data_IF_243951925050
#
_entry.id   IF_243951925050
#
_cell.length_a   1.000
_cell.length_b   1.000
_cell.length_c   1.000
_cell.angle_alpha   90.00
_cell.angle_beta   90.00
_cell.angle_gamma   90.00
#
_symmetry.space_group_name_H-M   'P 1'
#
loop_
_entity.id
_entity.type
_entity.pdbx_description
1 polymer ?
#
# COMPACT_ATOMS: atom_id res chain seq x y z
N UNK A 1 -19.14 -10.80 13.44
CA UNK A 1 -18.99 -9.25 13.37
C UNK A 1 -17.53 -9.91 12.41
N UNK A 2 -17.02 -10.02 11.09
CA UNK A 2 -15.33 -10.69 11.10
C UNK A 2 -14.37 -9.98 11.10
N UNK A 3 -13.93 -10.61 12.43
CA UNK A 3 -13.06 -10.39 13.14
C UNK A 3 -11.63 -10.93 12.66
N UNK A 4 -10.32 -10.37 12.14
CA UNK A 4 -9.24 -10.60 11.91
C UNK A 4 -9.28 -10.70 10.10
N UNK A 5 -9.32 -9.11 9.63
CA UNK A 5 -8.93 -8.76 8.63
C UNK A 5 -7.67 -8.34 8.70
N UNK A 6 -7.29 -8.10 7.57
CA UNK A 6 -5.40 -7.36 7.31
C UNK A 6 -6.35 -5.21 7.69
N UNK A 7 -4.62 -4.80 8.57
CA UNK A 7 -4.95 -4.03 9.26
C UNK A 7 -5.64 -2.94 8.46
N UNK A 8 -7.22 -2.32 9.30
CA UNK A 8 -7.69 -1.20 8.62
C UNK A 8 -6.81 0.16 8.13
N UNK A 9 -5.71 0.63 8.73
CA UNK A 9 -4.39 1.42 8.47
C UNK A 9 -3.52 0.74 8.42
N UNK A 10 -2.69 1.22 7.32
CA UNK A 10 -1.13 0.46 7.59
C UNK A 10 -0.65 1.67 6.35
N UNK A 11 0.85 1.57 6.30
CA UNK A 11 1.69 2.19 5.08
C UNK A 11 2.93 1.26 4.50
N UNK A 12 2.50 1.26 3.13
CA UNK A 12 3.21 1.19 2.63
C UNK A 12 4.26 1.70 1.63
N UNK A 13 5.64 1.35 1.11
CA UNK A 13 6.44 2.44 1.03
C UNK A 13 7.16 1.10 -0.19
N UNK A 14 7.47 1.98 -1.24
CA UNK A 14 8.60 1.31 -2.48
C UNK A 14 9.94 1.87 -2.01
N UNK A 15 11.07 1.28 -2.06
CA UNK A 15 12.16 1.86 -2.68
C UNK A 15 12.83 2.07 -4.20
N UNK A 16 12.62 1.33 -5.11
CA UNK A 16 12.93 1.54 -6.18
C UNK A 16 11.69 1.41 -7.23
N UNK A 17 10.91 2.69 -8.05
CA UNK A 17 11.07 3.81 -7.57
C UNK A 17 10.48 4.19 -5.57
N UNK A 18 10.90 5.41 -5.76
CA UNK A 18 10.51 5.63 -3.91
C UNK A 18 9.18 6.44 -3.81
N UNK A 19 8.33 5.88 -3.54
CA UNK A 19 7.07 5.84 -2.99
C UNK A 19 6.33 5.12 -1.37
N UNK A 20 5.50 6.58 -1.25
CA UNK A 20 4.82 5.66 0.11
C UNK A 20 2.94 5.98 -0.15
N UNK A 21 2.42 4.84 0.19
CA UNK A 21 1.28 4.57 0.37
C UNK A 21 0.68 4.92 1.90
N UNK A 22 -0.24 5.56 1.89
CA UNK A 22 -1.05 5.52 3.55
C UNK A 22 -2.73 5.11 3.28
N UNK A 23 -2.98 4.45 3.81
CA UNK A 23 -3.99 3.92 3.68
C UNK A 23 -4.45 4.12 4.98
N UNK A 24 -5.51 4.60 4.73
CA UNK A 24 -6.76 4.63 6.33
C UNK A 24 -8.08 4.11 5.99
N UNK A 25 -8.98 4.57 6.90
CA UNK A 25 -10.84 3.54 6.28
C UNK A 25 -10.90 3.79 5.01
N UNK A 26 -11.46 4.86 4.14
CA UNK A 26 -11.78 5.09 3.29
C UNK A 26 -11.02 5.80 2.72
N UNK A 27 -10.11 6.73 2.27
CA UNK A 27 -8.70 7.29 1.93
C UNK A 27 -6.88 6.65 2.06
N UNK A 28 -6.80 6.77 0.27
CA UNK A 28 -5.35 6.72 0.09
C UNK A 28 -5.12 7.96 0.00
N UNK A 29 -3.79 7.76 0.67
CA UNK A 29 -2.87 9.30 -0.03
C UNK A 29 -1.34 8.87 0.14
N UNK A 30 -1.37 8.99 -1.45
CA UNK A 30 0.04 8.88 -2.36
C UNK A 30 1.11 9.60 -1.93
N UNK A 31 2.38 9.40 -1.59
CA UNK A 31 3.11 10.41 -1.47
C UNK A 31 4.47 10.05 -2.40
N UNK A 32 5.31 11.21 -2.78
CA UNK A 32 6.99 10.66 -3.81
C UNK A 32 7.85 12.02 -2.98
N UNK A 33 9.10 11.42 -3.17
CA UNK A 33 10.23 12.43 -3.23
C UNK A 33 9.94 13.51 -4.04
N UNK A 34 9.19 13.81 -5.68
CA UNK A 34 9.02 14.83 -6.02
C UNK A 34 7.33 15.26 -5.81
N UNK A 35 6.50 14.75 -5.07
CA UNK A 35 5.25 15.16 -4.54
C UNK A 35 5.31 15.33 -2.45
N UNK A 36 6.08 15.50 -2.08
CA UNK A 36 5.68 15.79 -0.59
C UNK A 36 4.15 15.77 -0.06
N UNK A 37 3.91 16.88 -0.08
CA UNK A 37 2.49 17.11 0.55
C UNK A 37 1.21 15.91 -0.31
N UNK A 38 1.46 15.07 -0.82
CA UNK A 38 1.22 13.70 -1.62
C UNK A 38 -0.23 14.24 -2.25
N UNK A 39 -0.82 13.41 -2.81
CA UNK A 39 -2.04 13.53 -3.04
C UNK A 39 -3.30 12.25 -2.26
N UNK A 40 -3.96 12.83 -2.03
CA UNK A 40 -5.01 11.86 -1.12
C UNK A 40 -6.47 11.79 -1.92
N UNK A 41 -7.00 10.26 -2.17
CA UNK A 41 -7.82 10.47 -2.89
C UNK A 41 -8.77 9.14 -2.41
N UNK A 42 -10.08 9.32 -2.36
CA UNK A 42 -11.02 8.11 -2.12
C UNK A 42 -10.60 6.68 -2.78
N UNK A 43 -10.51 5.52 -2.15
CA UNK A 43 -10.24 4.44 -2.23
C UNK A 43 -11.49 3.65 -1.97
N UNK A 44 -11.28 2.18 -3.07
CA UNK A 44 -12.11 1.03 -2.49
C UNK A 44 -11.27 -0.01 -1.88
N UNK A 45 -11.66 -0.50 -0.94
CA UNK A 45 -11.05 -1.47 -0.13
C UNK A 45 -11.78 -2.80 0.22
N UNK A 46 -11.33 -3.66 -1.20
CA UNK A 46 -11.58 -5.11 -1.03
C UNK A 46 -10.59 -6.13 -0.18
N UNK A 47 -11.69 -6.60 0.68
CA UNK A 47 -10.83 -7.46 1.79
C UNK A 47 -11.16 -8.97 1.15
N UNK A 48 -10.44 -9.15 0.40
CA UNK A 48 -10.14 -10.70 -0.46
C UNK A 48 -10.58 -12.14 0.76
N UNK A 49 -9.26 -12.02 1.49
CA UNK A 49 -8.82 -13.15 2.70
C UNK A 49 -8.54 -12.54 3.86
N UNK A 50 -7.65 -13.20 4.81
CA UNK A 50 -7.28 -12.50 6.03
C UNK A 50 -5.99 -12.53 5.86
N UNK A 51 -5.25 -12.85 4.81
CA UNK A 51 -3.86 -12.87 5.11
C UNK A 51 -4.07 -11.50 3.88
N UNK A 52 -5.08 -10.93 2.94
CA UNK A 52 -4.59 -10.17 1.58
C UNK A 52 -5.59 -8.72 1.28
N UNK A 53 -5.20 -7.76 1.14
CA UNK A 53 -5.74 -6.56 1.10
C UNK A 53 -5.39 -5.93 -0.20
N UNK A 54 -6.52 -5.99 -1.12
CA UNK A 54 -6.76 -5.04 -2.28
C UNK A 54 -7.31 -3.82 -2.20
N UNK A 55 -6.22 -2.68 -2.19
CA UNK A 55 -7.44 -1.63 -2.82
C UNK A 55 -7.35 -0.88 -4.11
N UNK A 56 -8.06 0.11 -4.38
CA UNK A 56 -8.23 0.46 -5.63
C UNK A 56 -8.53 1.95 -5.56
N UNK A 57 -7.82 2.62 -6.47
CA UNK A 57 -8.04 3.96 -6.39
C UNK A 57 -8.12 4.81 -7.82
N UNK A 58 -7.92 6.49 -7.62
CA UNK A 58 -7.45 7.35 -8.97
C UNK A 58 -6.52 8.08 -8.43
N UNK A 59 -5.66 8.28 -8.71
CA UNK A 59 -5.12 9.65 -8.83
C UNK A 59 -4.36 10.15 -9.97
N UNK A 60 -5.00 11.29 -9.83
CA UNK A 60 -5.07 12.50 -11.19
C UNK A 60 -5.87 11.68 -12.44
N UNK A 61 -6.45 10.90 -12.35
CA UNK A 61 -6.89 10.40 -13.81
C UNK A 61 -6.45 9.35 -14.26
N UNK A 62 -5.35 8.59 -13.19
CA UNK A 62 -4.84 7.30 -13.52
C UNK A 62 -4.96 6.32 -12.56
N UNK A 63 -5.46 5.01 -12.72
CA UNK A 63 -5.73 4.15 -11.84
C UNK A 63 -4.66 3.43 -10.92
N UNK A 64 -4.99 3.37 -10.23
CA UNK A 64 -4.07 2.77 -9.51
C UNK A 64 -4.52 1.32 -8.09
N UNK A 65 -3.84 0.37 -8.15
CA UNK A 65 -4.45 -0.66 -7.75
C UNK A 65 -3.41 -1.12 -6.47
N UNK A 66 -3.40 -1.06 -5.33
CA UNK A 66 -2.73 -1.77 -4.35
C UNK A 66 -3.11 -3.08 -4.29
N UNK A 67 -2.11 -3.69 -4.29
CA UNK A 67 -2.40 -5.41 -3.37
C UNK A 67 -1.21 -6.03 -2.05
N UNK A 68 -2.46 -5.58 -0.84
CA UNK A 68 -0.95 -5.46 -0.26
C UNK A 68 -1.13 -7.48 0.85
N UNK A 69 -0.52 -7.89 0.55
CA UNK A 69 0.00 -9.44 1.85
C UNK A 69 0.70 -9.79 2.82
N UNK A 70 0.27 -10.72 3.74
CA UNK A 70 0.82 -11.03 4.54
C UNK A 70 2.23 -11.86 4.27
N UNK A 71 3.52 -11.22 3.59
CA UNK A 71 5.05 -12.07 3.09
C UNK A 71 5.61 -11.13 3.49
N UNK A 72 6.24 -11.81 4.01
CA UNK A 72 8.00 -11.26 4.21
C UNK A 72 8.77 -10.57 3.35
N UNK A 73 8.84 -9.52 3.12
CA UNK A 73 9.09 -8.58 2.54
C UNK A 73 10.62 -7.93 2.55
N UNK A 74 11.57 -8.07 1.42
CA UNK A 74 12.95 -7.70 2.46
C UNK A 74 13.40 -6.25 1.37
N UNK A 75 13.60 -5.21 1.52
CA UNK A 75 14.06 -3.68 1.42
C UNK A 75 15.05 -4.07 0.11
N UNK A 76 16.26 -5.27 0.78
CA UNK A 76 16.81 -5.51 -0.14
C UNK A 76 18.38 -4.99 0.42
N UNK A 77 18.24 -3.54 1.09
CA UNK A 77 19.37 -2.49 1.17
C UNK A 77 19.32 -2.59 2.97
N UNK A 78 18.56 -3.25 4.06
CA UNK A 78 18.80 -3.40 5.36
C UNK A 78 18.40 -4.06 5.62
N UNK A 79 18.66 -5.06 6.48
CA UNK A 79 18.04 -6.42 7.25
C UNK A 79 16.82 -5.71 8.11
N UNK A 80 15.92 -5.04 7.51
CA UNK A 80 14.49 -4.60 7.88
C UNK A 80 13.73 -5.63 7.24
N UNK A 81 13.32 -6.91 7.79
CA UNK A 81 12.13 -7.56 7.18
C UNK A 81 10.79 -6.92 7.42
N UNK A 82 10.05 -6.79 6.56
CA UNK A 82 8.80 -6.25 6.29
C UNK A 82 7.76 -7.42 6.10
N UNK A 83 7.06 -7.27 7.44
CA UNK A 83 5.32 -8.48 7.63
C UNK A 83 4.89 -8.71 6.61
N UNK A 84 4.66 -7.12 5.65
CA UNK A 84 3.41 -7.41 4.42
C UNK A 84 4.41 -7.19 3.03
N UNK A 85 4.20 -7.59 1.90
CA UNK A 85 4.52 -7.45 0.52
C UNK A 85 3.50 -7.20 -0.14
N UNK A 86 3.99 -5.26 -0.93
CA UNK A 86 3.20 -4.76 -1.10
C UNK A 86 3.16 -4.12 -2.65
N UNK A 87 1.89 -4.90 -3.72
CA UNK A 87 2.13 -4.55 -5.31
C UNK A 87 1.51 -3.54 -5.44
N UNK A 88 1.90 -2.19 -6.21
CA UNK A 88 1.28 -1.34 -6.19
C UNK A 88 1.10 -1.29 -8.16
N UNK A 89 -0.20 -1.49 -9.04
CA UNK A 89 0.12 -1.23 -9.97
C UNK A 89 -0.25 -0.04 -10.55
N UNK A 90 0.40 1.21 -11.42
CA UNK A 90 -0.29 2.25 -12.04
C UNK A 90 -0.57 1.92 -13.19
N UNK A 91 -1.07 2.34 -13.88
CA UNK A 91 -1.59 2.48 -15.01
C UNK A 91 -1.23 1.21 -15.49
N UNK A 92 -0.09 1.26 -16.21
CA UNK A 92 0.66 -0.30 -16.80
C UNK A 92 2.14 -0.83 -15.89
N UNK A 93 2.02 0.68 -15.32
CA UNK A 93 3.37 0.17 -14.48
C UNK A 93 3.59 -0.61 -12.98
N UNK A 94 3.84 -1.86 -12.78
CA UNK A 94 4.00 -2.58 -11.71
C UNK A 94 5.25 -2.24 -10.90
N UNK A 95 4.64 -2.03 -9.08
CA UNK A 95 5.75 -1.39 -8.65
C UNK A 95 5.47 -2.46 -7.49
N UNK A 96 6.41 -2.79 -6.67
CA UNK A 96 7.01 -3.64 -6.13
C UNK A 96 7.89 -2.90 -4.48
N UNK A 97 6.47 -2.99 -3.54
CA UNK A 97 7.13 -1.92 -1.94
C UNK A 97 6.91 -2.73 -0.83
N UNK A 98 6.92 -2.97 0.39
CA UNK A 98 6.77 -3.36 1.70
C UNK A 98 5.90 -3.03 2.67
N UNK A 99 4.69 -3.11 3.12
CA UNK A 99 3.70 -2.40 3.91
C UNK A 99 4.29 -2.94 5.46
N UNK A 100 3.92 -2.05 6.05
CA UNK A 100 3.57 -2.06 7.94
C UNK A 100 2.52 -1.80 8.38
N UNK A 101 2.05 -2.71 9.33
CA UNK A 101 0.96 -2.20 9.94
C UNK A 101 1.38 -0.68 10.48
N UNK A 102 0.37 0.21 10.65
CA UNK A 102 0.15 1.16 11.79
C UNK A 102 -0.67 0.85 12.93
N UNK A 103 0.19 0.28 13.82
CA UNK A 103 -0.09 -0.10 15.12
C UNK A 103 0.35 0.65 15.96
N UNK A 104 -0.89 1.48 16.57
CA UNK A 104 -0.45 2.25 18.00
C UNK A 104 -0.96 1.91 18.87
#
# INVERSE_FOLDING_TARGET
>A
MPESAFPASYRALGTEPFWSVHVSEDSLRYMTPENPDGVQVPMTREQSAQDESIVSGEIEGKPIKMRARVEECSDGMSDRLYPYTVTVTFGEQELRGCARTLDG
#
